data_IF_958091654751
#
_entry.id   IF_958091654751
#
_cell.length_a   1.000
_cell.length_b   1.000
_cell.length_c   1.000
_cell.angle_alpha   90.00
_cell.angle_beta   90.00
_cell.angle_gamma   90.00
#
_symmetry.space_group_name_H-M   'P 1'
#
loop_
_entity.id
_entity.type
_entity.pdbx_description
1 polymer ?
#
# COMPACT_ATOMS: atom_id res chain seq x y z
N UNK A 1 17.55 -35.72 -31.85
CA UNK A 1 17.05 -34.58 -30.95
C UNK A 1 16.22 -34.81 -29.92
N UNK A 2 16.42 -34.74 -28.65
CA UNK A 2 15.99 -35.53 -27.41
C UNK A 2 14.19 -35.40 -27.21
N UNK A 3 13.46 -36.32 -27.75
CA UNK A 3 11.99 -35.63 -27.73
C UNK A 3 11.72 -35.05 -26.14
N UNK A 4 12.19 -35.29 -24.58
CA UNK A 4 11.89 -34.68 -23.66
C UNK A 4 13.00 -33.40 -23.73
N UNK A 5 13.62 -32.84 -24.80
CA UNK A 5 14.11 -31.38 -24.63
C UNK A 5 13.36 -31.01 -25.38
N UNK A 6 12.62 -31.54 -26.63
CA UNK A 6 11.86 -30.40 -27.56
C UNK A 6 10.42 -30.18 -26.45
N UNK A 7 9.90 -30.90 -25.43
CA UNK A 7 8.86 -30.56 -25.14
C UNK A 7 9.42 -29.62 -23.49
N UNK A 8 10.42 -30.06 -22.71
CA UNK A 8 11.00 -28.77 -21.92
C UNK A 8 10.78 -26.92 -23.08
N UNK A 9 11.42 -26.92 -24.31
CA UNK A 9 11.59 -25.84 -24.75
C UNK A 9 10.48 -25.27 -25.23
N UNK A 10 9.01 -26.32 -25.44
CA UNK A 10 7.98 -25.69 -25.77
C UNK A 10 7.29 -25.30 -24.55
N UNK A 11 7.55 -25.81 -23.27
CA UNK A 11 6.94 -25.79 -22.20
C UNK A 11 7.66 -23.76 -21.46
N UNK A 12 8.74 -23.57 -22.09
CA UNK A 12 9.56 -22.73 -21.62
C UNK A 12 8.85 -21.56 -22.44
N UNK A 13 8.77 -22.01 -23.78
CA UNK A 13 8.54 -20.69 -24.59
C UNK A 13 7.00 -19.88 -24.13
N UNK A 14 6.12 -21.50 -23.79
CA UNK A 14 5.01 -20.90 -23.21
C UNK A 14 4.76 -20.01 -21.80
N UNK A 15 5.61 -20.35 -20.88
CA UNK A 15 5.96 -19.31 -19.94
C UNK A 15 5.99 -18.23 -20.12
N UNK A 16 6.80 -17.68 -21.20
CA UNK A 16 7.59 -16.68 -21.71
C UNK A 16 6.63 -15.83 -22.19
N UNK A 17 5.84 -16.33 -23.07
CA UNK A 17 4.73 -15.84 -23.59
C UNK A 17 4.03 -15.25 -22.47
N UNK A 18 3.50 -16.42 -21.42
CA UNK A 18 2.75 -15.77 -20.58
C UNK A 18 2.69 -14.64 -19.27
N UNK A 19 4.10 -14.86 -19.28
CA UNK A 19 5.24 -13.98 -18.58
C UNK A 19 5.00 -12.19 -19.16
N UNK A 20 5.39 -12.15 -20.35
CA UNK A 20 5.04 -11.22 -21.59
C UNK A 20 3.68 -10.63 -21.52
N UNK A 21 2.92 -11.63 -21.85
CA UNK A 21 1.15 -11.17 -21.64
C UNK A 21 0.99 -10.62 -20.35
N UNK A 22 1.22 -10.81 -19.13
CA UNK A 22 1.17 -10.31 -17.64
C UNK A 22 1.73 -9.38 -17.87
N UNK A 23 2.71 -8.99 -18.17
CA UNK A 23 3.37 -7.37 -18.13
C UNK A 23 2.36 -6.68 -18.94
N UNK A 24 1.69 -6.60 -19.91
CA UNK A 24 0.64 -5.93 -20.51
C UNK A 24 -0.82 -5.51 -20.14
N UNK A 25 -1.43 -6.72 -19.06
CA UNK A 25 -2.38 -6.72 -18.20
C UNK A 25 -2.28 -5.68 -16.91
N UNK A 26 -2.97 -4.23 -17.22
CA UNK A 26 -3.25 -3.58 -15.88
C UNK A 26 -3.85 -4.12 -14.68
N UNK A 27 -3.12 -3.69 -14.10
CA UNK A 27 -3.99 -4.71 -12.49
C UNK A 27 -3.71 -3.47 -11.36
N UNK A 28 -4.46 -3.23 -10.42
CA UNK A 28 -4.00 -2.01 -9.30
C UNK A 28 -4.29 -2.96 -8.06
N UNK A 29 -3.04 -2.67 -7.03
CA UNK A 29 -2.91 -3.44 -5.70
C UNK A 29 -2.53 -2.85 -4.52
N UNK A 30 -2.56 -3.34 -3.77
CA UNK A 30 -1.07 -2.61 -2.53
C UNK A 30 -0.01 -3.05 -2.55
N UNK A 31 1.00 -2.23 -2.26
CA UNK A 31 2.10 -2.58 -2.72
C UNK A 31 2.83 -3.34 -1.54
N UNK A 32 2.06 -3.61 -0.04
CA UNK A 32 2.56 -4.34 0.87
C UNK A 32 1.10 -4.16 1.38
N UNK A 33 1.23 -5.54 2.38
CA UNK A 33 0.12 -5.97 3.23
C UNK A 33 0.36 -5.52 4.56
N UNK A 34 -0.26 -4.62 5.13
CA UNK A 34 -0.22 -4.55 6.81
C UNK A 34 -0.62 -5.93 7.67
N UNK A 35 0.48 -5.33 8.44
CA UNK A 35 0.82 -6.80 9.60
C UNK A 35 -1.22 -7.19 10.32
N UNK A 36 -1.34 -8.51 9.85
CA UNK A 36 -2.31 -8.73 10.61
C UNK A 36 -2.51 -8.06 12.17
N UNK A 37 -3.96 -7.89 12.63
CA UNK A 37 -3.74 -7.56 13.57
C UNK A 37 -3.68 -5.93 14.59
N UNK A 38 -3.43 -5.13 13.45
CA UNK A 38 -3.05 -3.70 13.26
C UNK A 38 -4.87 -2.77 12.98
N UNK A 39 -4.84 -1.64 13.62
CA UNK A 39 -6.52 -1.18 12.83
C UNK A 39 -5.78 -0.45 11.23
N UNK A 40 -6.46 0.08 10.53
CA UNK A 40 -6.11 0.70 9.12
C UNK A 40 -7.14 1.64 8.83
N UNK A 41 -6.12 2.81 8.61
CA UNK A 41 -7.11 4.26 8.32
C UNK A 41 -6.49 4.37 6.55
N UNK A 42 -6.89 5.14 5.73
CA UNK A 42 -7.05 5.07 4.25
C UNK A 42 -7.28 6.61 4.46
N UNK A 43 -6.21 7.08 3.44
CA UNK A 43 -6.22 8.49 3.06
C UNK A 43 -5.62 8.49 1.40
N UNK A 44 -5.07 10.01 1.21
CA UNK A 44 -4.46 10.44 0.27
C UNK A 44 -3.25 11.48 0.26
N UNK A 45 -2.11 10.86 -0.63
CA UNK A 45 -0.99 11.66 -0.44
C UNK A 45 -1.34 13.45 -0.97
N UNK A 46 -1.12 14.32 -0.17
CA UNK A 46 -1.23 15.65 0.12
C UNK A 46 -0.27 16.62 -0.38
N UNK A 47 0.96 15.78 0.44
CA UNK A 47 2.11 16.75 0.34
C UNK A 47 3.29 15.61 -0.04
N UNK A 48 4.45 15.97 -0.54
CA UNK A 48 5.92 14.68 -0.47
C UNK A 48 6.36 15.62 -0.42
N UNK A 49 7.58 15.14 0.70
CA UNK A 49 9.39 15.58 0.86
C UNK A 49 9.99 14.33 0.77
N UNK A 50 11.19 14.65 0.63
CA UNK A 50 12.08 13.78 0.79
C UNK A 50 12.18 12.40 1.51
N UNK A 51 11.69 12.86 2.98
CA UNK A 51 11.87 12.01 4.16
C UNK A 51 10.35 12.11 5.41
N UNK A 52 9.37 12.88 4.27
CA UNK A 52 8.18 12.63 5.06
C UNK A 52 7.40 12.91 3.84
N UNK A 53 6.12 12.69 4.36
CA UNK A 53 4.73 13.00 3.79
C UNK A 53 3.12 13.22 4.65
N UNK A 54 2.55 14.10 4.11
CA UNK A 54 1.32 14.66 4.74
C UNK A 54 0.43 13.85 3.45
N UNK A 55 -0.91 13.17 4.70
CA UNK A 55 -1.64 12.31 3.90
C UNK A 55 -2.79 12.98 4.70
N UNK A 56 -4.06 13.29 3.85
CA UNK A 56 -5.09 13.52 4.05
C UNK A 56 -5.93 12.36 4.23
N UNK A 57 -6.70 11.67 5.57
CA UNK A 57 -7.24 10.42 6.03
C UNK A 57 -9.09 10.91 5.52
N UNK A 58 -9.17 9.70 4.75
CA UNK A 58 -10.79 9.77 4.52
C UNK A 58 -11.38 9.03 5.64
N UNK A 59 -12.77 9.98 5.84
CA UNK A 59 -14.00 8.84 6.23
C UNK A 59 -14.57 7.72 6.03
N UNK A 60 -14.36 6.66 6.65
CA UNK A 60 -14.98 5.45 6.05
C UNK A 60 -16.59 5.02 6.45
N UNK A 61 -17.14 5.34 5.61
CA UNK A 61 -18.42 5.10 5.48
C UNK A 61 -19.02 3.80 5.16
N UNK A 62 -19.81 3.48 5.57
CA UNK A 62 -20.24 1.27 4.79
C UNK A 62 -20.70 1.71 3.88
N UNK A 63 -20.52 2.50 2.94
CA UNK A 63 -20.22 2.23 1.26
C UNK A 63 -18.93 2.65 0.79
N UNK A 64 -18.79 1.69 0.17
CA UNK A 64 -17.13 2.20 -0.53
C UNK A 64 -16.59 3.72 -1.28
N UNK A 65 -17.92 4.88 -0.77
CA UNK A 65 -17.81 6.20 -1.11
C UNK A 65 -16.25 6.33 -0.09
N UNK A 66 -15.58 7.21 -0.35
CA UNK A 66 -14.24 7.49 0.64
C UNK A 66 -14.82 9.05 0.21
N UNK A 67 -14.70 9.61 1.28
CA UNK A 67 -15.12 10.33 1.89
C UNK A 67 -13.68 11.50 2.57
N UNK A 68 -12.78 12.38 1.50
CA UNK A 68 -12.19 13.20 1.93
C UNK A 68 -12.36 14.07 3.34
N UNK A 69 -11.46 14.04 4.57
CA UNK A 69 -11.55 14.76 5.96
C UNK A 69 -10.51 15.78 5.67
N UNK A 70 -10.72 16.83 6.55
CA UNK A 70 -9.79 17.93 6.35
C UNK A 70 -8.97 17.78 8.12
N UNK A 71 -9.11 15.81 8.00
CA UNK A 71 -7.64 15.80 8.59
C UNK A 71 -6.33 15.19 8.10
N UNK A 72 -5.53 15.37 8.71
CA UNK A 72 -3.74 15.09 7.81
C UNK A 72 -3.10 14.28 8.97
N UNK A 73 -2.12 13.81 8.33
CA UNK A 73 -1.22 13.35 8.99
C UNK A 73 0.51 13.62 8.85
N UNK A 74 1.17 14.42 9.47
CA UNK A 74 2.24 14.30 8.99
C UNK A 74 3.05 12.76 9.27
N UNK A 75 4.19 12.28 8.39
CA UNK A 75 4.68 10.65 8.69
C UNK A 75 6.09 11.25 8.20
N UNK A 76 6.70 10.35 9.13
CA UNK A 76 8.45 10.74 8.90
C UNK A 76 9.15 9.74 9.03
N UNK A 77 9.92 9.42 7.85
CA UNK A 77 10.36 7.93 7.62
C UNK A 77 11.61 8.05 5.96
N UNK A 78 11.09 6.64 5.52
CA UNK A 78 11.46 6.69 4.18
C UNK A 78 10.57 6.21 3.11
N UNK A 79 10.44 7.26 2.41
CA UNK A 79 9.42 7.40 1.76
C UNK A 79 9.64 6.68 0.08
N UNK A 80 8.84 6.04 -0.36
CA UNK A 80 9.57 5.55 -1.91
C UNK A 80 9.46 6.66 -3.10
N UNK A 81 10.88 6.45 -3.72
CA UNK A 81 10.29 7.62 -4.91
C UNK A 81 9.33 7.31 -6.01
N UNK A 82 8.54 6.72 -6.02
CA UNK A 82 7.40 6.80 -6.81
C UNK A 82 6.12 6.60 -5.98
N UNK A 83 5.91 7.30 -5.24
CA UNK A 83 5.18 7.90 -3.83
C UNK A 83 4.91 9.20 -4.64
N UNK A 84 3.33 9.67 -5.32
CA UNK A 84 3.48 10.97 -5.52
C UNK A 84 1.92 11.13 -4.99
N UNK A 85 1.64 13.13 -5.14
CA UNK A 85 0.51 13.08 -4.74
C UNK A 85 -0.77 12.75 -5.73
N UNK A 86 -1.85 12.88 -4.62
CA UNK A 86 -2.89 12.20 -5.28
C UNK A 86 -3.11 10.61 -4.87
N UNK A 87 -1.51 9.76 -4.63
CA UNK A 87 -2.36 8.33 -4.30
C UNK A 87 -2.69 7.95 -3.12
N UNK A 88 -3.30 7.25 -3.42
CA UNK A 88 -4.22 6.54 -2.34
C UNK A 88 -3.21 5.66 -1.14
N UNK A 89 -3.26 5.65 -0.29
CA UNK A 89 -2.64 4.74 1.11
C UNK A 89 -2.91 4.37 2.32
N UNK A 90 -2.70 3.21 2.44
CA UNK A 90 -2.91 3.03 4.03
C UNK A 90 -1.89 2.77 4.97
N UNK A 91 -2.94 3.15 6.42
CA UNK A 91 -1.71 3.35 7.36
C UNK A 91 -2.43 2.02 8.21
N UNK A 92 -1.56 1.48 9.08
CA UNK A 92 -1.70 0.19 9.58
C UNK A 92 -0.90 0.85 11.29
N UNK A 93 -1.67 0.98 11.91
CA UNK A 93 -1.28 1.40 13.50
C UNK A 93 -1.49 0.68 14.56
N UNK A 94 -0.86 0.66 15.51
CA UNK A 94 -1.67 -0.02 16.81
C UNK A 94 -2.99 0.00 17.51
N UNK A 95 -3.55 -1.19 17.72
CA UNK A 95 -4.73 -1.31 18.62
C UNK A 95 -5.21 -0.52 19.74
N UNK A 96 -3.65 -0.96 20.65
CA UNK A 96 -3.89 -0.53 21.55
C UNK A 96 -3.04 1.27 22.08
N UNK A 97 -2.71 1.71 20.90
CA UNK A 97 -2.34 3.06 21.20
C UNK A 97 -3.34 4.15 20.06
N UNK A 98 -4.29 3.57 19.42
CA UNK A 98 -5.10 4.30 18.46
C UNK A 98 -3.89 5.07 17.56
N UNK A 99 -4.55 5.71 16.80
CA UNK A 99 -4.08 6.57 15.73
C UNK A 99 -3.40 7.73 15.90
N UNK A 100 -4.03 8.10 17.19
CA UNK A 100 -3.94 9.72 17.69
C UNK A 100 -3.15 9.55 19.29
N UNK A 101 -3.37 8.59 19.76
CA UNK A 101 -3.09 8.91 21.02
C UNK A 101 -1.49 8.75 21.38
N UNK A 102 -0.93 8.30 20.55
CA UNK A 102 0.52 8.13 20.98
C UNK A 102 1.07 8.78 19.64
N UNK A 103 1.66 9.75 19.34
CA UNK A 103 1.99 10.66 18.35
C UNK A 103 3.44 10.06 18.13
N UNK A 104 4.12 9.47 18.79
CA UNK A 104 5.83 8.71 18.35
C UNK A 104 5.74 7.07 18.45
N UNK A 105 4.69 6.32 17.85
CA UNK A 105 3.93 5.87 17.18
C UNK A 105 4.68 5.34 15.71
N UNK A 106 5.11 4.25 15.49
CA UNK A 106 5.41 3.67 14.11
C UNK A 106 4.58 3.77 13.52
N UNK A 107 4.17 3.50 12.31
CA UNK A 107 2.83 3.29 11.70
C UNK A 107 3.81 2.52 10.51
N UNK A 108 2.98 1.50 9.58
CA UNK A 108 3.10 0.81 8.74
C UNK A 108 2.43 1.74 7.37
N UNK A 109 2.56 1.49 6.04
CA UNK A 109 2.18 2.78 5.51
C UNK A 109 1.92 2.11 3.87
N UNK A 110 1.54 1.34 3.37
CA UNK A 110 1.01 0.67 2.23
C UNK A 110 0.42 1.42 0.92
N UNK A 111 1.43 1.68 0.17
CA UNK A 111 0.63 2.52 -1.33
C UNK A 111 -0.16 1.80 -2.24
N UNK A 112 -1.12 2.64 -2.85
CA UNK A 112 -2.00 1.93 -3.85
C UNK A 112 -1.27 2.05 -4.89
N UNK A 113 -0.76 1.47 -5.97
CA UNK A 113 0.07 1.05 -6.66
C UNK A 113 -0.65 0.93 -8.25
N UNK A 114 -0.85 1.10 -9.27
CA UNK A 114 -1.71 0.84 -10.69
C UNK A 114 -0.25 0.36 -11.83
N UNK A 115 -0.18 -0.95 -12.00
CA UNK A 115 1.00 -1.49 -12.70
C UNK A 115 -0.01 -2.55 -13.57
N UNK A 116 1.06 -3.52 -13.72
CA UNK A 116 0.62 -4.57 -13.89
C UNK A 116 0.59 -6.06 -13.60
N UNK A 117 0.00 -6.78 -13.83
CA UNK A 117 -0.56 -8.35 -13.18
C UNK A 117 0.81 -9.29 -12.96
N UNK A 118 2.15 -8.97 -13.55
CA UNK A 118 3.52 -9.52 -13.46
C UNK A 118 4.09 -9.09 -12.49
N UNK A 119 3.90 -7.78 -11.99
CA UNK A 119 4.56 -7.06 -10.93
C UNK A 119 3.95 -7.31 -9.37
N UNK A 120 2.44 -7.03 -9.73
CA UNK A 120 1.31 -6.96 -8.97
C UNK A 120 0.73 -7.86 -7.75
N UNK A 121 1.00 -9.47 -8.94
CA UNK A 121 0.64 -10.35 -8.32
C UNK A 121 1.69 -11.64 -8.51
N UNK A 122 2.42 -11.37 -9.74
CA UNK A 122 3.30 -12.83 -10.07
C UNK A 122 4.46 -12.25 -8.86
N UNK A 123 5.30 -11.67 -9.33
CA UNK A 123 6.10 -11.25 -8.53
C UNK A 123 6.15 -11.48 -6.75
N UNK A 124 4.99 -10.77 -6.60
CA UNK A 124 4.81 -10.93 -5.09
C UNK A 124 4.57 -12.19 -4.52
N UNK A 125 4.06 -12.92 -5.31
CA UNK A 125 3.86 -14.21 -4.89
C UNK A 125 5.36 -15.23 -5.20
N UNK A 126 5.93 -14.49 -5.61
CA UNK A 126 7.26 -15.41 -5.55
C UNK A 126 8.51 -14.84 -5.02
N UNK A 127 8.50 -13.44 -4.31
CA UNK A 127 9.43 -12.87 -3.90
C UNK A 127 8.26 -11.96 -2.77
N UNK A 128 7.78 -12.96 -1.85
CA UNK A 128 6.65 -12.02 -0.87
C UNK A 128 7.76 -10.98 0.27
N UNK A 129 8.74 -10.46 0.28
CA UNK A 129 9.57 -10.01 1.47
C UNK A 129 10.70 -8.54 0.66
N UNK A 130 9.83 -8.04 -0.42
CA UNK A 130 10.38 -6.92 -0.40
C UNK A 130 9.53 -6.04 -0.23
N UNK A 131 9.65 -5.65 1.43
CA UNK A 131 8.94 -4.76 2.53
C UNK A 131 9.94 -3.57 1.78
N UNK A 132 9.37 -2.78 0.88
CA UNK A 132 10.12 -1.20 1.09
C UNK A 132 10.08 -0.98 2.51
N UNK A 133 10.83 -0.03 3.25
CA UNK A 133 10.39 0.22 4.41
C UNK A 133 9.28 1.23 4.70
N UNK A 134 8.49 0.48 4.94
CA UNK A 134 6.93 1.17 5.28
C UNK A 134 6.72 1.61 6.66
N UNK A 135 7.66 1.63 7.26
CA UNK A 135 7.25 1.83 8.96
C UNK A 135 7.63 3.43 8.76
N UNK A 136 6.93 4.08 8.96
CA UNK A 136 7.12 5.41 9.07
C UNK A 136 6.48 6.18 10.49
N UNK A 137 6.86 7.04 10.94
CA UNK A 137 6.84 7.84 12.63
C UNK A 137 5.66 8.61 11.85
N UNK A 138 4.41 8.77 13.15
CA UNK A 138 3.82 9.78 13.36
C UNK A 138 4.66 11.53 13.86
N UNK A 139 4.41 12.24 13.29
CA UNK A 139 5.14 13.64 13.95
C UNK A 139 4.11 14.63 14.08
N UNK A 140 3.06 14.64 13.47
CA UNK A 140 2.32 15.71 13.70
C UNK A 140 0.60 15.05 12.65
N UNK A 141 -0.41 15.73 13.63
CA UNK A 141 -1.92 15.58 13.49
C UNK A 141 -2.15 16.82 13.36
N UNK A 142 -3.02 17.14 12.20
CA UNK A 142 -4.01 18.42 12.11
C UNK A 142 -5.11 17.74 11.98
N UNK A 143 -6.15 18.06 13.03
CA UNK A 143 -7.50 17.80 12.84
C UNK A 143 -8.80 18.73 12.97
N UNK A 144 -9.23 19.09 11.73
CA UNK A 144 -10.39 19.86 12.21
C UNK A 144 -11.47 19.76 13.31
N UNK A 145 -11.55 18.38 13.91
CA UNK A 145 -12.32 17.91 15.34
C UNK A 145 -13.15 16.92 14.61
N UNK A 146 -13.21 16.40 13.47
CA UNK A 146 -14.10 15.72 12.92
C UNK A 146 -13.73 13.96 13.05
N UNK A 147 -14.54 13.22 13.82
CA UNK A 147 -14.38 11.96 14.54
C UNK A 147 -13.82 10.96 13.06
N UNK A 148 -13.26 10.44 13.11
CA UNK A 148 -12.55 9.42 12.27
C UNK A 148 -13.15 8.09 12.76
N UNK A 149 -14.21 7.78 11.99
CA UNK A 149 -14.55 6.21 11.96
C UNK A 149 -13.89 5.21 11.63
N UNK A 150 -13.71 4.20 12.52
CA UNK A 150 -12.39 2.85 11.62
C UNK A 150 -13.31 1.97 11.58
N UNK A 151 -13.48 1.42 10.40
CA UNK A 151 -14.55 -0.18 9.99
C UNK A 151 -13.43 -1.00 10.58
N UNK A 152 -13.77 -1.34 12.06
CA UNK A 152 -13.49 -2.42 13.07
C UNK A 152 -13.90 -3.65 12.31
N UNK A 153 -14.01 -4.42 11.67
CA UNK A 153 -14.46 -5.68 10.63
C UNK A 153 -14.41 -6.67 12.63
N UNK A 154 -15.81 -6.68 12.96
CA UNK A 154 -15.79 -7.95 14.20
C UNK A 154 -16.02 -8.91 12.86
#
# INVERSE_FOLDING_TARGET
MDEKNDLRIKIVIGVVIALIVCAFIPYAHWDTDIVPGRLVSEGTIVDRGDRSLAVRLYTMSASEDLMETDTFLLLEGYVPDDAHLGQRVRIGYSYSEGLYENPNQTVQVSYYVEDNLLMGFILDWLIPFQSAETDLRIVDVRSDGSPLVYNVAT
#
